data_IF_758511887219
#
_entry.id   IF_758511887219
#
_cell.length_a   1.000
_cell.length_b   1.000
_cell.length_c   1.000
_cell.angle_alpha   90.00
_cell.angle_beta   90.00
_cell.angle_gamma   90.00
#
_symmetry.space_group_name_H-M   'P 1'
#
loop_
_entity.id
_entity.type
_entity.pdbx_description
1 polymer ?
#
# COMPACT_ATOMS: atom_id res chain seq x y z
N UNK A 1 -37.33 -3.96 6.70
CA UNK A 1 -36.16 -3.74 6.42
C UNK A 1 -34.87 -3.74 6.22
N UNK A 2 -34.40 -5.00 6.43
CA UNK A 2 -33.55 -5.47 5.72
C UNK A 2 -33.14 -5.73 3.73
N UNK A 3 -33.60 -5.79 3.41
CA UNK A 3 -34.09 -5.75 1.95
C UNK A 3 -32.90 -3.88 1.87
N UNK A 4 -33.83 -3.29 2.53
CA UNK A 4 -33.26 -1.78 2.12
C UNK A 4 -31.88 -1.54 3.17
N UNK A 5 -31.32 -2.05 3.97
CA UNK A 5 -29.96 -2.08 4.40
C UNK A 5 -29.12 -2.80 3.39
N UNK A 6 -29.35 -4.42 2.98
CA UNK A 6 -28.64 -4.76 1.46
C UNK A 6 -27.93 -3.76 0.83
N UNK A 7 -29.08 -3.05 0.18
CA UNK A 7 -29.32 -2.49 -1.26
C UNK A 7 -28.44 -0.82 -0.92
N UNK A 8 -28.12 -0.52 0.61
CA UNK A 8 -27.26 0.08 1.04
C UNK A 8 -26.16 -0.22 1.09
N UNK A 9 -25.84 -0.99 1.62
CA UNK A 9 -24.80 -1.47 2.01
C UNK A 9 -23.95 -2.00 0.80
N UNK A 10 -24.51 -2.32 -0.08
CA UNK A 10 -24.04 -2.98 -1.56
C UNK A 10 -23.13 -1.84 -2.68
N UNK A 11 -24.35 -0.41 -2.39
CA UNK A 11 -24.05 0.75 -2.77
C UNK A 11 -22.67 0.80 -2.35
N UNK A 12 -22.46 0.88 -1.23
CA UNK A 12 -21.62 1.57 -0.46
C UNK A 12 -20.24 0.53 -0.69
N UNK A 13 -20.36 -0.52 -0.85
CA UNK A 13 -19.14 -1.76 -1.21
C UNK A 13 -18.64 -0.91 -2.29
N UNK A 14 -19.66 -0.92 -3.60
CA UNK A 14 -19.56 -0.59 -4.83
C UNK A 14 -18.45 0.65 -5.04
N UNK A 15 -19.73 1.48 -4.29
CA UNK A 15 -18.76 3.11 -3.98
C UNK A 15 -17.21 2.83 -3.61
N UNK A 16 -16.98 2.25 -2.79
CA UNK A 16 -16.04 1.93 -2.13
C UNK A 16 -14.36 1.62 -3.23
N UNK A 17 -15.30 0.29 -3.60
CA UNK A 17 -13.93 -0.20 -4.95
C UNK A 17 -13.96 0.61 -6.22
N UNK A 18 -15.07 1.48 -5.98
CA UNK A 18 -14.66 2.13 -7.61
C UNK A 18 -13.80 3.57 -7.59
N UNK A 19 -14.12 3.89 -6.52
CA UNK A 19 -13.32 4.98 -5.89
C UNK A 19 -11.76 4.64 -5.02
N UNK A 20 -11.52 3.23 -4.96
CA UNK A 20 -10.63 3.24 -4.34
C UNK A 20 -10.23 3.84 -2.87
N UNK A 21 -8.63 3.62 -2.66
CA UNK A 21 -8.04 4.25 -1.70
C UNK A 21 -8.37 4.97 -0.38
N UNK A 22 -9.19 6.23 0.28
CA UNK A 22 -9.69 6.11 1.29
C UNK A 22 -10.89 5.82 1.55
N UNK A 23 -11.71 5.62 0.37
CA UNK A 23 -13.02 5.16 -0.03
C UNK A 23 -13.13 3.97 0.61
N UNK A 24 -11.54 2.72 0.41
CA UNK A 24 -11.41 0.95 0.79
C UNK A 24 -11.56 1.55 2.42
N UNK A 25 -10.69 2.24 3.03
CA UNK A 25 -10.22 2.46 4.71
C UNK A 25 -11.26 2.67 4.84
N UNK A 26 -12.67 3.69 4.74
CA UNK A 26 -13.96 4.17 5.08
C UNK A 26 -14.67 3.25 5.34
N UNK A 27 -14.60 1.92 4.22
CA UNK A 27 -15.64 0.61 4.25
C UNK A 27 -15.22 -0.15 5.50
N UNK A 28 -13.81 -0.10 5.25
CA UNK A 28 -13.17 -1.22 6.40
C UNK A 28 -13.17 -0.65 7.88
N UNK A 29 -13.05 0.45 8.33
CA UNK A 29 -13.69 1.23 9.34
C UNK A 29 -14.83 1.23 9.73
N UNK A 30 -15.82 0.92 8.86
CA UNK A 30 -17.08 0.73 9.05
C UNK A 30 -17.69 -0.66 9.46
N UNK A 31 -16.49 -1.29 8.73
CA UNK A 31 -16.68 -2.87 9.43
C UNK A 31 -16.17 -2.66 10.93
N UNK A 32 -15.22 -2.37 11.52
CA UNK A 32 -15.22 -2.19 12.66
C UNK A 32 -16.62 -1.85 13.62
N UNK A 33 -17.01 -0.50 13.01
CA UNK A 33 -18.71 -0.62 13.88
C UNK A 33 -19.57 -1.69 14.03
N UNK A 34 -20.07 -3.15 13.98
CA UNK A 34 -20.23 -4.01 13.48
C UNK A 34 -21.52 -4.07 14.74
N UNK A 35 -21.33 -3.30 15.74
CA UNK A 35 -22.17 -3.46 16.81
C UNK A 35 -23.39 -2.41 16.82
N UNK A 36 -22.77 -1.37 15.57
CA UNK A 36 -23.46 -0.03 15.69
C UNK A 36 -24.43 -0.27 14.30
N UNK A 37 -23.95 -1.14 13.22
CA UNK A 37 -24.21 -0.95 12.11
C UNK A 37 -25.61 -2.39 11.94
N UNK A 38 -26.80 -2.40 10.83
CA UNK A 38 -27.45 -3.15 10.96
C UNK A 38 -26.51 -4.22 10.13
N UNK A 39 -26.61 -5.57 10.10
CA UNK A 39 -25.89 -6.92 10.00
C UNK A 39 -25.14 -7.09 8.06
N UNK A 40 -26.34 -6.53 7.55
CA UNK A 40 -26.33 -6.86 6.74
C UNK A 40 -24.67 -5.44 5.67
N UNK A 41 -24.18 -4.73 6.48
CA UNK A 41 -23.16 -3.96 6.04
C UNK A 41 -22.09 -4.47 6.40
N UNK A 42 -21.79 -5.42 7.68
CA UNK A 42 -20.85 -5.96 8.24
C UNK A 42 -20.44 -7.22 6.98
N UNK A 43 -21.34 -7.64 6.55
CA UNK A 43 -21.41 -8.72 5.17
C UNK A 43 -21.25 -8.52 4.02
N UNK A 44 -21.52 -7.34 3.39
CA UNK A 44 -21.15 -6.42 2.22
C UNK A 44 -19.93 -6.20 2.40
N UNK A 45 -19.45 -5.22 3.41
CA UNK A 45 -18.25 -4.54 3.72
C UNK A 45 -17.07 -5.34 3.90
N UNK A 46 -17.06 -6.71 4.81
CA UNK A 46 -15.90 -7.86 4.87
C UNK A 46 -14.97 -8.06 3.62
N UNK A 47 -15.47 -8.28 2.19
CA UNK A 47 -14.63 -8.18 1.16
C UNK A 47 -13.27 -7.20 0.90
N UNK A 48 -13.81 -5.89 1.37
CA UNK A 48 -13.00 -4.75 1.48
C UNK A 48 -11.60 -4.77 2.55
N UNK A 49 -12.09 -5.57 3.73
CA UNK A 49 -10.65 -5.96 3.98
C UNK A 49 -10.08 -6.92 3.62
N UNK A 50 -10.47 -8.25 2.99
CA UNK A 50 -9.52 -8.94 2.41
C UNK A 50 -8.93 -8.46 0.85
N UNK A 51 -9.77 -7.58 -0.10
CA UNK A 51 -8.88 -6.93 -1.04
C UNK A 51 -7.85 -5.94 -0.82
N UNK A 52 -7.71 -5.85 0.28
CA UNK A 52 -6.63 -4.80 0.31
C UNK A 52 -5.17 -5.24 -0.57
N UNK A 53 -4.94 -6.79 -0.36
CA UNK A 53 -3.41 -7.08 -0.81
C UNK A 53 -3.26 -7.46 -2.17
N UNK A 54 -4.16 -7.49 -2.89
CA UNK A 54 -3.76 -8.17 -4.35
C UNK A 54 -3.43 -7.04 -5.51
N UNK A 55 -2.27 -7.05 -5.35
CA UNK A 55 -1.96 -5.97 -6.58
C UNK A 55 -1.17 -7.01 -7.55
N UNK A 56 -0.80 -6.31 -8.73
CA UNK A 56 -0.02 -7.20 -9.82
C UNK A 56 1.48 -7.21 -9.67
N UNK A 57 2.09 -7.87 -9.94
CA UNK A 57 3.79 -7.79 -9.63
C UNK A 57 4.51 -7.00 -10.39
N UNK A 58 4.00 -6.39 -11.39
CA UNK A 58 5.07 -5.69 -12.62
C UNK A 58 4.89 -3.92 -11.55
N UNK A 59 3.73 -3.71 -10.73
CA UNK A 59 3.48 -2.29 -10.17
C UNK A 59 4.84 -1.69 -9.54
N UNK A 60 5.08 -3.08 -8.95
CA UNK A 60 6.55 -2.43 -7.80
C UNK A 60 7.90 -2.37 -8.70
N UNK A 61 8.45 -3.19 -9.90
CA UNK A 61 9.62 -2.99 -10.36
C UNK A 61 9.52 -1.00 -11.40
N UNK A 62 8.49 -1.08 -12.22
CA UNK A 62 7.65 0.33 -12.49
C UNK A 62 7.48 1.51 -11.12
N UNK A 63 7.53 1.40 -10.26
CA UNK A 63 7.82 2.45 -8.84
C UNK A 63 8.50 1.92 -8.69
N UNK A 64 9.74 1.44 -8.35
CA UNK A 64 11.23 1.57 -8.26
C UNK A 64 12.09 2.04 -9.41
N UNK A 65 11.58 1.89 -11.17
CA UNK A 65 12.39 2.43 -11.97
C UNK A 65 11.99 4.01 -11.92
N UNK A 66 10.72 4.59 -11.65
CA UNK A 66 10.45 5.79 -11.74
C UNK A 66 11.22 6.63 -10.28
N UNK A 67 11.15 6.05 -9.33
CA UNK A 67 12.08 6.76 -7.74
C UNK A 67 13.55 6.59 -8.54
N UNK A 68 13.95 5.44 -7.87
CA UNK A 68 15.44 5.01 -7.90
C UNK A 68 16.16 4.90 -9.51
N UNK A 69 15.35 4.90 -10.69
CA UNK A 69 15.94 4.14 -11.60
C UNK A 69 16.77 2.84 -11.63
N UNK A 70 16.23 2.16 -11.12
CA UNK A 70 17.01 0.39 -10.85
C UNK A 70 15.20 -0.43 -10.39
N UNK A 71 15.80 -1.58 -10.20
CA UNK A 71 14.52 -2.05 -10.04
C UNK A 71 15.30 -2.90 -8.69
N UNK A 72 14.05 -3.72 -7.38
CA UNK A 72 14.59 -4.15 -6.33
C UNK A 72 15.61 -4.66 -6.05
N UNK A 73 15.82 -5.22 -7.09
CA UNK A 73 17.39 -6.52 -7.42
C UNK A 73 18.76 -5.62 -7.33
N UNK A 74 18.69 -4.82 -8.02
CA UNK A 74 19.77 -3.48 -7.70
C UNK A 74 19.85 -2.56 -6.19
N UNK A 75 19.19 -2.80 -4.81
CA UNK A 75 18.94 -1.87 -4.05
C UNK A 75 19.21 -3.10 -3.31
N UNK A 76 18.42 -4.39 -2.94
CA UNK A 76 18.63 -5.32 -1.94
C UNK A 76 19.75 -6.45 -2.29
N UNK A 77 19.82 -7.24 -1.51
CA UNK A 77 20.07 -8.66 -1.97
C UNK A 77 18.78 -9.29 -1.79
N UNK A 78 18.27 -9.42 -1.29
CA UNK A 78 17.25 -10.04 -1.39
C UNK A 78 15.55 -9.71 -1.17
N UNK A 79 14.75 -9.45 -2.33
CA UNK A 79 13.25 -9.06 -2.13
C UNK A 79 12.55 -9.76 -2.69
N UNK A 80 11.66 -9.45 -1.74
CA UNK A 80 10.31 -10.46 -1.30
C UNK A 80 8.63 -9.98 -2.65
N UNK A 81 8.35 -10.61 -3.42
CA UNK A 81 7.60 -9.79 -4.57
C UNK A 81 6.18 -10.27 -3.75
N UNK A 82 6.42 -11.61 -3.08
CA UNK A 82 4.63 -11.42 -1.90
C UNK A 82 5.26 -10.48 -1.24
N UNK A 83 3.56 -9.41 -0.94
CA UNK A 83 3.54 -8.91 -0.22
C UNK A 83 2.99 -9.50 1.25
N UNK A 84 3.98 -8.69 2.87
CA UNK A 84 3.76 -9.14 3.85
C UNK A 84 2.86 -8.48 5.05
N UNK A 85 2.12 -7.49 4.54
CA UNK A 85 1.41 -6.85 4.79
C UNK A 85 0.93 -5.92 3.91
N UNK A 86 -0.33 -5.31 4.12
CA UNK A 86 -1.00 -4.24 3.33
C UNK A 86 -1.19 -2.89 4.31
N UNK A 87 0.05 -1.82 4.51
CA UNK A 87 -0.11 -0.42 4.97
C UNK A 87 -1.00 0.35 4.96
N UNK A 88 -2.36 0.56 5.08
CA UNK A 88 -3.44 1.07 4.09
C UNK A 88 -4.08 1.73 2.98
N UNK A 89 -2.95 1.94 2.21
CA UNK A 89 -2.74 1.94 0.50
C UNK A 89 -1.86 1.19 0.16
N UNK A 90 -0.44 1.15 1.07
CA UNK A 90 0.94 0.73 0.62
C UNK A 90 1.00 -0.71 0.32
N UNK A 91 1.76 -1.86 -0.13
CA UNK A 91 2.22 -2.74 0.25
C UNK A 91 3.44 -2.86 0.94
N UNK A 92 3.19 -3.64 2.05
CA UNK A 92 4.29 -3.99 2.17
C UNK A 92 5.15 -5.41 2.01
N UNK A 93 6.98 -5.13 1.79
CA UNK A 93 7.69 -6.27 1.14
C UNK A 93 8.88 -6.70 2.15
N UNK A 94 8.91 -7.82 2.23
CA UNK A 94 10.15 -8.01 2.77
C UNK A 94 12.10 -8.11 2.16
N UNK A 95 12.50 -7.32 2.78
CA UNK A 95 13.63 -7.14 2.08
C UNK A 95 15.01 -7.20 2.98
N UNK A 96 16.20 -7.65 2.17
CA UNK A 96 17.46 -7.83 2.84
C UNK A 96 18.66 -6.91 2.04
N UNK A 97 19.18 -6.24 2.64
CA UNK A 97 20.05 -4.75 2.60
C UNK A 97 21.78 -5.82 2.14
N UNK A 98 22.08 -5.20 1.30
CA UNK A 98 23.53 -6.03 1.24
C UNK A 98 24.48 -6.17 2.41
N UNK A 99 24.74 -5.47 3.28
CA UNK A 99 24.96 -5.62 4.64
C UNK A 99 24.38 -6.84 5.41
N UNK A 100 22.75 -7.27 4.85
CA UNK A 100 22.88 -8.42 5.60
C UNK A 100 21.32 -8.31 6.68
N UNK A 101 21.27 -6.32 6.43
CA UNK A 101 20.27 -6.26 7.55
C UNK A 101 18.89 -6.27 7.06
N UNK A 102 17.88 -6.92 7.63
CA UNK A 102 16.31 -7.41 7.23
C UNK A 102 15.37 -5.91 7.32
N UNK A 103 14.80 -5.73 6.41
CA UNK A 103 14.02 -4.16 6.14
C UNK A 103 12.77 -4.75 5.87
N UNK A 104 11.69 -3.72 5.90
CA UNK A 104 10.61 -3.73 5.71
C UNK A 104 10.44 -2.60 4.60
N UNK A 105 9.82 -2.66 3.51
CA UNK A 105 9.96 -1.89 2.55
C UNK A 105 8.22 -1.27 1.93
N UNK A 106 7.97 -0.60 2.26
CA UNK A 106 6.44 0.35 2.14
C UNK A 106 6.58 0.68 0.39
N UNK A 107 5.50 0.15 -0.32
CA UNK A 107 5.29 0.33 -1.58
C UNK A 107 4.26 1.28 -1.59
N UNK A 108 3.81 2.35 -2.25
CA UNK A 108 2.29 3.32 -2.21
C UNK A 108 1.59 3.03 -3.63
N UNK A 109 0.62 2.68 -3.78
CA UNK A 109 0.27 3.10 -5.13
C UNK A 109 0.78 3.68 -6.32
N UNK A 110 0.90 3.13 -7.51
CA UNK A 110 1.21 4.36 -8.51
C UNK A 110 -0.28 5.10 -8.53
N UNK A 111 0.33 6.57 -8.58
CA UNK A 111 -0.45 7.07 -8.96
C UNK A 111 -0.46 7.74 -10.03
N UNK A 112 -0.95 7.70 -11.38
CA UNK A 112 -1.33 7.90 -12.48
C UNK A 112 -0.69 9.66 -12.20
N UNK A 113 0.05 10.43 -12.92
CA UNK A 113 0.54 11.80 -13.32
C UNK A 113 -0.91 12.74 -13.86
N UNK A 114 -1.86 13.13 -12.53
CA UNK A 114 -2.60 13.73 -13.69
C UNK A 114 -2.36 15.02 -14.24
N UNK A 115 -2.64 15.07 -15.68
CA UNK A 115 -2.52 16.49 -16.63
C UNK A 115 -3.06 17.36 -15.37
N UNK A 116 -3.15 18.17 -14.36
CA UNK A 116 -2.94 19.14 -13.65
C UNK A 116 -2.13 20.19 -13.32
N UNK A 117 -2.63 21.56 -13.17
CA UNK A 117 -1.84 22.72 -12.74
C UNK A 117 -0.81 21.78 -11.87
N UNK A 118 0.92 21.91 -12.36
CA UNK A 118 1.93 21.44 -11.51
C UNK A 118 2.00 22.21 -10.20
N UNK A 119 1.23 21.24 -9.58
CA UNK A 119 0.77 21.23 -7.50
C UNK A 119 2.95 20.65 -7.97
N UNK A 120 3.83 21.54 -7.44
CA UNK A 120 5.42 21.05 -7.35
C UNK A 120 5.39 20.13 -5.54
N UNK A 121 5.49 18.81 -6.06
CA UNK A 121 5.66 17.32 -5.28
C UNK A 121 7.41 18.19 -5.33
N UNK A 122 7.17 17.93 -3.99
CA UNK A 122 8.42 18.33 -3.49
C UNK A 122 9.83 16.90 -3.97
N UNK A 123 11.12 17.42 -4.50
CA UNK A 123 11.62 16.35 -4.85
C UNK A 123 12.60 15.79 -3.62
N UNK A 124 12.14 15.67 -2.71
CA UNK A 124 13.09 15.24 -1.48
C UNK A 124 12.28 14.12 -0.32
N UNK A 125 11.26 13.92 -0.74
CA UNK A 125 10.36 12.89 -0.33
C UNK A 125 10.22 11.53 -1.05
N UNK A 126 11.24 10.24 -0.47
CA UNK A 126 10.90 9.19 -1.22
C UNK A 126 9.38 8.60 -1.13
N UNK A 127 9.09 8.05 -2.44
CA UNK A 127 7.36 7.72 -2.12
C UNK A 127 7.66 6.23 -1.58
N UNK A 128 8.84 5.47 -1.94
CA UNK A 128 9.23 4.04 -1.30
C UNK A 128 9.64 4.27 0.20
N UNK A 129 9.43 3.90 1.18
CA UNK A 129 10.04 3.90 2.20
C UNK A 129 10.34 2.65 2.75
N UNK A 130 11.97 2.66 3.50
CA UNK A 130 12.77 1.50 3.76
C UNK A 130 12.80 1.72 5.49
N UNK A 131 12.54 0.99 5.50
CA UNK A 131 12.64 0.48 7.92
C UNK A 131 13.00 -1.09 8.09
N UNK A 132 13.97 -0.32 9.12
CA UNK A 132 14.42 -1.85 9.73
C UNK A 132 13.62 -2.60 10.32
N UNK A 133 13.75 -3.90 10.57
CA UNK A 133 12.60 -4.87 11.24
C UNK A 133 12.77 -4.93 12.52
N UNK A 134 11.80 -4.62 13.81
CA UNK A 134 10.42 -5.43 13.24
C UNK A 134 9.27 -4.39 13.47
N UNK A 135 8.03 -4.70 12.61
CA UNK A 135 6.84 -4.30 12.19
C UNK A 135 6.23 -3.44 13.52
N UNK A 136 6.65 -2.34 14.10
CA UNK A 136 5.97 -1.38 14.97
C UNK A 136 4.70 -0.18 14.01
N UNK A 137 3.21 -0.67 14.62
CA UNK A 137 2.73 0.03 13.65
C UNK A 137 2.37 1.62 14.17
N UNK A 138 3.32 1.78 14.48
CA UNK A 138 2.97 3.60 15.45
C UNK A 138 4.74 4.48 15.20
N UNK A 139 5.44 4.29 14.90
CA UNK A 139 6.34 4.88 14.88
C UNK A 139 6.95 5.72 13.28
N UNK A 140 7.32 6.68 13.41
CA UNK A 140 8.07 8.42 12.46
C UNK A 140 9.51 6.83 12.25
N UNK A 141 9.33 6.31 11.09
CA UNK A 141 10.37 5.52 10.61
C UNK A 141 11.64 6.12 10.15
N UNK A 142 12.51 5.90 10.85
CA UNK A 142 13.68 7.12 10.20
C UNK A 142 14.32 6.40 8.78
N UNK A 143 14.11 7.62 7.85
CA UNK A 143 14.37 6.82 6.13
C UNK A 143 15.86 6.50 6.23
N UNK A 144 16.05 4.94 5.84
CA UNK A 144 17.78 4.73 5.45
C UNK A 144 18.16 5.09 4.08
N UNK A 145 18.67 6.15 4.10
CA UNK A 145 19.45 6.14 2.42
C UNK A 145 19.48 4.55 1.81
N UNK A 146 19.05 4.29 0.67
CA UNK A 146 19.53 2.96 -0.22
C UNK A 146 20.78 3.37 -1.38
N UNK A 147 21.48 3.50 -1.16
CA UNK A 147 22.10 4.18 -2.62
C UNK A 147 22.27 2.69 -3.23
N UNK A 148 21.82 3.01 -4.87
CA UNK A 148 22.64 1.99 -5.53
C UNK A 148 23.85 1.42 -5.82
N UNK A 149 24.09 0.08 -5.49
CA UNK A 149 25.40 -0.57 -5.09
C UNK A 149 26.18 0.14 -6.61
N UNK A 150 27.38 -0.53 -6.74
CA UNK A 150 28.48 -0.20 -7.55
C UNK A 150 27.71 -1.00 -7.99
N UNK A 151 27.44 -0.13 -9.91
CA UNK A 151 26.97 -0.48 -11.37
C UNK A 151 28.32 -1.52 -11.72
N UNK A 152 27.91 -2.82 -11.77
CA UNK A 152 29.18 -4.13 -12.03
C UNK A 152 28.61 -3.65 -13.94
N UNK A 153 29.64 -3.25 -14.76
CA UNK A 153 29.47 -2.83 -16.01
C UNK A 153 29.12 -4.00 -16.90
#
# INVERSE_FOLDING_TARGET
MSRCHRRGAERLFRGALRNGGLYVKLGQGLCAFNHLLPPEYGAALRPLEDRALQRRHGEVDELFLEEFRTTPAGLFREFDYEPVAAASLAQVHRAQLHDGTPVAVKCPPRVPMSPGPHVPVSPHVPRVLVSPCPVSPSLHVPYVPVSPGPHVP
#
